data_IF_646225213239
#
_entry.id   IF_646225213239
#
_cell.length_a   1.000
_cell.length_b   1.000
_cell.length_c   1.000
_cell.angle_alpha   90.00
_cell.angle_beta   90.00
_cell.angle_gamma   90.00
#
_symmetry.space_group_name_H-M   'P 1'
#
loop_
_entity.id
_entity.type
_entity.pdbx_description
1 polymer ?
#
# COMPACT_ATOMS: atom_id res chain seq x y z
N UNK A 1 24.39 10.30 -7.29
CA UNK A 1 23.35 10.51 -8.30
C UNK A 1 21.72 10.66 -7.30
N UNK A 2 20.98 11.47 -7.47
CA UNK A 2 19.86 10.99 -7.08
C UNK A 2 18.99 10.33 -6.87
N UNK A 3 18.39 9.18 -5.53
CA UNK A 3 17.35 8.30 -6.01
C UNK A 3 16.26 8.57 -6.62
N UNK A 4 15.59 7.83 -7.41
CA UNK A 4 14.02 8.41 -7.90
C UNK A 4 13.14 8.19 -6.89
N UNK A 5 11.93 8.90 -6.95
CA UNK A 5 11.22 9.17 -5.86
C UNK A 5 9.77 8.61 -6.34
N UNK A 6 9.58 7.58 -5.57
CA UNK A 6 8.59 6.49 -6.49
C UNK A 6 6.93 6.58 -5.34
N UNK A 7 6.43 6.58 -6.13
CA UNK A 7 4.75 6.53 -5.90
C UNK A 7 4.40 4.70 -6.18
N UNK A 8 3.92 4.42 -4.83
CA UNK A 8 3.50 2.97 -5.05
C UNK A 8 2.11 2.75 -5.16
N UNK A 9 1.51 2.39 -6.10
CA UNK A 9 -0.40 2.10 -6.13
C UNK A 9 -0.57 0.72 -6.08
N UNK A 10 -0.74 0.14 -5.59
CA UNK A 10 -2.01 -1.22 -5.37
C UNK A 10 -3.07 -1.72 -3.72
N UNK A 11 -3.52 -2.37 -4.48
CA UNK A 11 -4.32 -3.21 -2.99
C UNK A 11 -4.77 -4.49 -3.35
N UNK A 12 -4.40 -4.93 -3.82
CA UNK A 12 -4.60 -6.61 -3.73
C UNK A 12 -3.35 -7.38 -2.78
N UNK A 13 -3.29 -8.67 -2.36
CA UNK A 13 -2.45 -9.04 -1.10
C UNK A 13 -1.09 -9.50 -2.01
N UNK A 14 -1.33 -9.59 -3.36
CA UNK A 14 -0.50 -9.81 -3.93
C UNK A 14 1.20 -8.53 -4.27
N UNK A 15 -0.01 -7.68 -3.98
CA UNK A 15 0.78 -6.61 -4.53
C UNK A 15 1.90 -6.03 -3.19
N UNK A 16 1.27 -6.64 -2.00
CA UNK A 16 2.83 -6.20 -0.99
C UNK A 16 4.36 -6.96 -0.88
N UNK A 17 4.05 -8.24 -1.92
CA UNK A 17 5.52 -8.90 -2.33
C UNK A 17 6.50 -7.80 -3.19
N UNK A 18 5.30 -6.57 -4.21
CA UNK A 18 6.24 -5.58 -4.72
C UNK A 18 6.58 -4.25 -3.98
N UNK A 19 5.74 -4.40 -2.98
CA UNK A 19 6.22 -2.76 -2.24
C UNK A 19 6.79 -3.11 -1.11
N UNK A 20 6.70 -4.52 -0.46
CA UNK A 20 7.86 -4.93 0.31
C UNK A 20 9.65 -5.22 0.05
N UNK A 21 9.59 -5.46 -1.58
CA UNK A 21 10.94 -5.63 -2.32
C UNK A 21 11.61 -3.89 -2.37
N UNK A 22 10.16 -3.51 -2.91
CA UNK A 22 10.90 -1.96 -2.87
C UNK A 22 11.45 -1.22 -1.39
N UNK A 23 10.58 -1.52 -0.33
CA UNK A 23 10.96 -0.90 0.94
C UNK A 23 12.15 -1.93 1.20
N UNK A 24 12.59 -3.10 0.87
CA UNK A 24 13.98 -3.96 1.58
C UNK A 24 14.84 -3.24 0.51
N UNK A 25 14.93 -2.77 -0.61
CA UNK A 25 15.76 -2.32 -1.95
C UNK A 25 15.91 -0.50 -1.20
N UNK A 26 15.71 -0.15 -0.31
CA UNK A 26 15.80 1.24 0.45
C UNK A 26 15.39 2.30 -0.10
N UNK A 27 14.17 1.87 -1.55
CA UNK A 27 13.74 2.86 -2.35
C UNK A 27 13.35 4.53 -1.50
N UNK A 28 13.54 5.15 -2.30
CA UNK A 28 12.30 6.01 -1.96
C UNK A 28 11.07 6.32 -2.26
N UNK A 29 10.54 5.43 -1.29
CA UNK A 29 8.86 5.61 -1.55
C UNK A 29 8.50 6.62 -0.86
N UNK A 30 7.89 7.65 -1.78
CA UNK A 30 7.08 8.71 -0.70
C UNK A 30 5.94 9.04 -1.22
N UNK A 31 4.75 7.88 -1.62
CA UNK A 31 4.00 8.07 -1.04
C UNK A 31 3.05 6.15 -1.61
N UNK A 32 2.28 6.09 -1.08
CA UNK A 32 1.69 4.57 -1.28
C UNK A 32 0.20 4.90 -1.86
N UNK A 33 -0.33 4.25 -2.58
CA UNK A 33 -2.36 4.52 -2.79
C UNK A 33 -3.04 2.89 -2.90
N UNK A 34 -3.50 3.32 -2.34
CA UNK A 34 -4.61 1.56 -2.29
C UNK A 34 -6.40 2.51 -2.28
N UNK A 35 -6.98 1.44 -2.24
CA UNK A 35 -8.29 1.66 -2.31
C UNK A 35 -8.68 2.02 -0.91
N UNK A 36 -9.87 2.57 -0.52
CA UNK A 36 -10.58 2.74 0.34
C UNK A 36 -11.00 1.77 0.87
N UNK A 37 -11.39 1.59 2.37
CA UNK A 37 -11.72 0.64 3.11
C UNK A 37 -13.45 0.66 2.94
N UNK A 38 -14.09 -0.91 2.19
CA UNK A 38 -15.19 -0.79 1.74
C UNK A 38 -15.56 -2.04 2.52
N UNK A 39 -16.88 -2.39 2.45
CA UNK A 39 -17.94 -3.80 2.91
C UNK A 39 -17.07 -4.77 1.50
N UNK A 40 -16.64 -6.03 1.91
CA UNK A 40 -16.22 -6.98 1.08
C UNK A 40 -17.17 -8.03 1.61
N UNK A 41 -17.04 -9.20 0.30
CA UNK A 41 -17.05 -10.66 0.87
C UNK A 41 -18.85 -11.14 1.43
N UNK A 42 -18.84 -12.20 2.10
CA UNK A 42 -20.63 -12.62 2.51
C UNK A 42 -20.66 -12.30 3.86
N UNK A 43 -21.69 -11.67 4.11
CA UNK A 43 -21.97 -10.77 5.16
C UNK A 43 -21.04 -9.48 5.19
N UNK A 44 -20.38 -8.58 3.99
CA UNK A 44 -20.40 -7.03 3.82
C UNK A 44 -19.25 -6.42 4.98
N UNK A 45 -18.73 -7.52 5.93
CA UNK A 45 -17.97 -6.60 6.75
C UNK A 45 -17.04 -5.99 5.89
N UNK A 46 -16.62 -4.76 6.63
CA UNK A 46 -15.50 -3.62 6.96
C UNK A 46 -14.10 -4.38 5.81
N UNK A 47 -13.38 -4.26 5.14
CA UNK A 47 -12.38 -4.85 4.58
C UNK A 47 -11.27 -4.08 4.42
N UNK A 48 -10.14 -3.70 5.02
CA UNK A 48 -8.79 -2.94 4.50
C UNK A 48 -8.27 -3.37 3.72
N UNK A 49 -7.19 -3.02 2.88
CA UNK A 49 -6.40 -3.64 1.71
C UNK A 49 -5.20 -4.20 2.57
N UNK A 50 -4.36 -4.92 1.62
CA UNK A 50 -3.63 -5.87 2.10
C UNK A 50 -2.22 -4.57 2.44
N UNK A 51 -2.00 -4.00 1.07
CA UNK A 51 -1.46 -2.51 1.03
C UNK A 51 -1.54 -1.56 2.12
N UNK A 52 -2.61 -1.33 2.37
CA UNK A 52 -2.81 -0.50 3.87
C UNK A 52 -1.96 -1.27 5.08
N UNK A 53 -2.43 -2.14 5.13
CA UNK A 53 -2.11 -2.86 6.47
C UNK A 53 -0.37 -2.56 6.69
N UNK A 54 -0.23 -3.34 5.46
CA UNK A 54 1.49 -3.34 4.98
C UNK A 54 2.40 -1.50 5.45
N UNK A 55 1.46 -0.62 4.75
CA UNK A 55 2.03 0.44 4.90
C UNK A 55 1.66 1.03 6.09
N UNK A 56 1.09 1.30 7.49
CA UNK A 56 0.76 1.28 8.06
C UNK A 56 1.89 0.25 9.36
N UNK A 57 1.82 -0.82 9.13
CA UNK A 57 2.98 -1.27 9.83
C UNK A 57 4.47 -0.43 9.60
N UNK A 58 4.62 -0.24 8.42
CA UNK A 58 6.14 0.10 7.65
C UNK A 58 6.34 1.53 8.10
N UNK A 59 5.28 2.37 8.49
CA UNK A 59 4.99 3.60 8.51
C UNK A 59 5.16 4.54 7.41
N UNK A 60 4.69 3.74 6.38
CA UNK A 60 4.59 4.65 4.90
C UNK A 60 3.46 5.59 4.75
N UNK A 61 3.52 6.69 4.06
CA UNK A 61 2.84 7.67 3.48
C UNK A 61 1.55 7.05 2.94
N UNK A 62 0.59 6.72 3.27
CA UNK A 62 -0.12 6.58 3.11
C UNK A 62 -1.43 7.60 2.36
N UNK A 63 -2.09 7.39 1.39
CA UNK A 63 -3.07 7.97 0.57
C UNK A 63 -4.32 6.88 0.28
N UNK A 64 -6.05 7.28 0.44
CA UNK A 64 -6.81 6.51 0.29
C UNK A 64 -7.94 7.60 -0.59
N UNK A 65 -7.44 7.77 -1.71
CA UNK A 65 -8.61 8.82 -2.41
C UNK A 65 -10.29 8.17 -2.56
N UNK A 66 -10.85 9.06 -2.68
CA UNK A 66 -12.33 8.51 -2.79
C UNK A 66 -13.30 8.17 -4.38
#
# INVERSE_FOLDING_TARGET
MMKPRIVFMGTPEFAVASLDALVKAENNIVGVITAPDKPAGRGMKMNTSAVKRYAEEHSLRLLQPE
#
